data_IF_436428304156
#
_entry.id   IF_436428304156
#
_cell.length_a   1.000
_cell.length_b   1.000
_cell.length_c   1.000
_cell.angle_alpha   90.00
_cell.angle_beta   90.00
_cell.angle_gamma   90.00
#
_symmetry.space_group_name_H-M   'P 1'
#
loop_
_entity.id
_entity.type
_entity.pdbx_description
1 polymer ?
#
# COMPACT_ATOMS: atom_id res chain seq x y z
N UNK A 1 -1.43 -37.02 -20.02
CA UNK A 1 -1.01 -36.56 -21.20
C UNK A 1 -2.23 -35.20 -21.66
N UNK A 2 -2.01 -33.93 -20.92
CA UNK A 2 -2.89 -33.38 -22.43
C UNK A 2 -4.16 -33.61 -22.65
N UNK A 3 -5.71 -32.92 -22.52
CA UNK A 3 -5.82 -31.44 -22.52
C UNK A 3 -6.67 -30.49 -22.01
N UNK A 4 -6.40 -29.52 -21.45
CA UNK A 4 -7.47 -28.44 -21.42
C UNK A 4 -7.44 -27.40 -22.52
N UNK A 5 -8.61 -27.32 -22.92
CA UNK A 5 -8.68 -26.10 -24.13
C UNK A 5 -10.46 -25.76 -23.89
N UNK A 6 -10.99 -25.50 -22.97
CA UNK A 6 -12.44 -25.41 -22.67
C UNK A 6 -12.99 -24.11 -22.32
N UNK A 7 -11.82 -23.30 -20.93
CA UNK A 7 -11.97 -22.58 -20.36
C UNK A 7 -11.39 -20.97 -20.82
N UNK A 8 -10.71 -20.71 -21.55
CA UNK A 8 -10.44 -19.33 -22.21
C UNK A 8 -11.20 -18.84 -22.66
N UNK A 9 -12.21 -19.29 -23.68
CA UNK A 9 -13.38 -18.25 -24.38
C UNK A 9 -14.16 -17.53 -24.00
N UNK A 10 -14.51 -18.11 -22.22
CA UNK A 10 -15.51 -17.19 -21.90
C UNK A 10 -15.44 -15.85 -21.71
N UNK A 11 -14.30 -15.91 -20.81
CA UNK A 11 -13.71 -14.09 -20.30
C UNK A 11 -13.81 -13.48 -21.22
N UNK A 12 -13.16 -13.31 -22.72
CA UNK A 12 -13.08 -12.55 -24.00
C UNK A 12 -14.57 -12.20 -24.57
N UNK A 13 -15.75 -13.13 -24.12
CA UNK A 13 -16.73 -13.22 -25.05
C UNK A 13 -17.78 -11.89 -23.76
N UNK A 14 -17.28 -11.72 -22.56
CA UNK A 14 -18.10 -11.34 -21.76
C UNK A 14 -16.92 -9.75 -21.49
N UNK A 15 -16.06 -9.31 -21.90
CA UNK A 15 -15.86 -8.15 -21.86
C UNK A 15 -15.70 -7.44 -23.38
N UNK A 16 -16.34 -8.15 -24.36
CA UNK A 16 -16.80 -7.53 -25.43
C UNK A 16 -18.17 -7.44 -25.94
N UNK A 17 -18.93 -7.86 -25.02
CA UNK A 17 -20.15 -7.26 -24.07
C UNK A 17 -20.68 -6.26 -23.49
N UNK A 18 -19.81 -6.32 -22.15
CA UNK A 18 -19.39 -5.43 -21.63
C UNK A 18 -18.59 -4.18 -22.45
N UNK A 19 -18.15 -3.92 -23.61
CA UNK A 19 -17.05 -3.29 -24.05
C UNK A 19 -18.48 -2.56 -24.91
N UNK A 20 -19.38 -3.00 -25.47
CA UNK A 20 -20.75 -2.64 -26.45
C UNK A 20 -22.03 -1.69 -25.53
N UNK A 21 -21.83 -2.44 -24.54
CA UNK A 21 -22.92 -2.10 -23.46
C UNK A 21 -22.83 -0.19 -22.82
N UNK A 22 -21.25 -0.37 -22.78
CA UNK A 22 -21.10 1.33 -22.16
C UNK A 22 -20.42 2.22 -23.85
N UNK A 23 -20.99 1.49 -25.20
CA UNK A 23 -21.17 2.26 -26.58
C UNK A 23 -22.41 3.11 -26.31
N UNK A 24 -22.95 3.25 -25.29
CA UNK A 24 -24.67 4.27 -25.54
C UNK A 24 -24.37 5.62 -25.45
N UNK A 25 -25.01 6.75 -25.80
CA UNK A 25 -24.41 7.85 -25.94
C UNK A 25 -24.89 8.23 -25.10
N UNK A 26 -24.63 9.25 -23.81
CA UNK A 26 -24.79 9.16 -22.41
C UNK A 26 -25.66 10.84 -22.61
N UNK A 27 -27.24 10.98 -22.70
CA UNK A 27 -28.09 11.77 -22.87
C UNK A 27 -27.66 12.59 -21.69
N UNK A 28 -27.13 13.12 -21.15
CA UNK A 28 -26.28 14.21 -20.11
C UNK A 28 -25.49 15.27 -20.66
N UNK A 29 -25.18 15.08 -22.01
CA UNK A 29 -23.83 16.10 -22.77
C UNK A 29 -24.26 17.04 -22.94
N UNK A 30 -25.14 17.80 -22.87
CA UNK A 30 -26.12 18.59 -23.71
C UNK A 30 -26.30 20.15 -22.56
N UNK A 31 -26.26 20.12 -21.63
CA UNK A 31 -25.87 20.98 -20.96
C UNK A 31 -24.65 22.48 -20.40
N UNK A 32 -23.59 21.72 -20.75
CA UNK A 32 -22.57 23.24 -20.73
C UNK A 32 -21.96 23.47 -21.82
N UNK A 33 -22.44 23.64 -22.85
CA UNK A 33 -21.54 24.34 -24.20
C UNK A 33 -22.33 25.49 -24.15
N UNK A 34 -22.52 26.27 -23.55
CA UNK A 34 -22.41 27.72 -23.76
C UNK A 34 -22.64 29.35 -22.60
N UNK A 35 -21.68 29.02 -22.16
CA UNK A 35 -21.75 30.73 -21.01
C UNK A 35 -20.63 30.53 -20.85
N UNK A 36 -19.82 31.91 -21.37
CA UNK A 36 -19.24 32.53 -19.91
C UNK A 36 -17.22 32.47 -19.55
N UNK A 37 -16.50 33.32 -20.13
CA UNK A 37 -15.42 33.06 -19.37
C UNK A 37 -15.62 33.58 -17.95
N UNK A 38 -15.39 32.14 -16.88
CA UNK A 38 -15.33 32.91 -15.86
C UNK A 38 -14.31 32.01 -15.16
N UNK A 39 -12.80 31.93 -15.01
CA UNK A 39 -12.31 31.49 -13.72
C UNK A 39 -12.97 31.20 -12.54
N UNK A 40 -13.71 30.41 -12.26
CA UNK A 40 -14.39 30.44 -11.25
C UNK A 40 -14.23 28.99 -10.18
N UNK A 41 -13.83 27.85 -10.56
CA UNK A 41 -13.18 26.66 -10.71
C UNK A 41 -11.60 25.76 -9.69
N UNK A 42 -10.25 27.44 -9.62
CA UNK A 42 -9.28 26.88 -9.32
C UNK A 42 -9.33 26.61 -7.81
N UNK A 43 -10.37 27.15 -6.94
CA UNK A 43 -10.42 26.53 -5.42
C UNK A 43 -10.02 25.06 -5.06
N UNK A 44 -10.55 24.56 -5.80
CA UNK A 44 -10.97 22.68 -5.46
C UNK A 44 -9.89 22.02 -6.45
N UNK A 45 -8.95 22.57 -7.52
CA UNK A 45 -7.46 21.71 -7.66
C UNK A 45 -6.77 22.08 -6.65
N UNK A 46 -6.35 23.36 -5.78
CA UNK A 46 -5.22 24.09 -5.04
C UNK A 46 -5.78 23.04 -3.88
N UNK A 47 -7.28 23.34 -3.61
CA UNK A 47 -7.94 21.95 -2.63
C UNK A 47 -7.21 20.22 -2.64
N UNK A 48 -7.49 20.34 -3.55
CA UNK A 48 -6.78 18.78 -3.70
C UNK A 48 -5.45 18.51 -3.78
N UNK A 49 -5.08 19.11 -4.46
CA UNK A 49 -3.30 19.14 -4.53
C UNK A 49 -2.61 19.36 -2.62
N UNK A 50 -3.30 20.52 -1.92
CA UNK A 50 -3.24 20.84 -0.91
C UNK A 50 -2.72 19.73 0.09
N UNK A 51 -4.24 18.79 -0.55
CA UNK A 51 -4.37 17.78 0.51
C UNK A 51 -3.86 16.26 0.11
N UNK A 52 -3.68 15.89 -0.84
CA UNK A 52 -2.63 15.44 -1.52
C UNK A 52 -1.21 15.39 -1.26
N UNK A 53 -0.72 16.67 -1.18
CA UNK A 53 0.97 16.86 -0.48
C UNK A 53 0.49 16.60 1.18
N UNK A 54 -0.86 17.14 1.59
CA UNK A 54 -0.77 16.94 2.94
C UNK A 54 -0.35 15.12 3.73
N UNK A 55 -1.54 14.51 2.67
CA UNK A 55 -1.69 12.70 3.08
C UNK A 55 -0.04 12.35 2.89
N UNK A 56 0.72 13.04 2.09
CA UNK A 56 1.89 12.72 2.08
C UNK A 56 2.73 12.97 3.04
N UNK A 57 2.80 14.25 3.66
CA UNK A 57 3.00 14.17 4.73
C UNK A 57 2.86 13.28 5.86
N UNK A 58 2.13 12.88 5.91
CA UNK A 58 1.65 12.13 7.03
C UNK A 58 2.48 10.88 7.14
N UNK A 59 1.94 10.38 5.59
CA UNK A 59 2.50 9.53 5.17
C UNK A 59 4.19 9.00 5.22
N UNK A 60 4.93 10.19 5.24
CA UNK A 60 6.23 9.77 5.96
C UNK A 60 6.42 9.95 7.41
N UNK A 61 5.55 10.94 7.85
CA UNK A 61 5.79 10.76 9.62
C UNK A 61 5.94 9.26 9.96
N UNK A 62 4.60 8.92 9.59
CA UNK A 62 4.24 7.24 9.97
C UNK A 62 5.37 6.47 9.81
N UNK A 63 5.80 6.90 8.44
CA UNK A 63 6.92 5.66 7.88
C UNK A 63 8.08 5.93 8.79
N UNK A 64 8.75 7.17 9.51
CA UNK A 64 9.54 7.52 10.15
C UNK A 64 9.84 7.36 11.44
N UNK A 65 8.37 7.28 12.22
CA UNK A 65 7.88 6.61 13.19
C UNK A 65 8.25 5.40 13.66
N UNK A 66 7.47 4.44 12.50
CA UNK A 66 7.12 2.84 11.86
C UNK A 66 8.48 2.49 12.22
N UNK A 67 9.56 3.07 11.17
CA UNK A 67 11.22 2.31 11.36
C UNK A 67 11.58 3.15 12.43
N UNK A 68 11.72 3.58 13.27
CA UNK A 68 12.44 4.11 14.55
C UNK A 68 11.87 3.05 15.58
N UNK A 69 10.59 2.67 15.50
CA UNK A 69 10.22 1.40 16.26
C UNK A 69 10.87 0.37 15.89
N UNK A 70 10.70 -0.12 14.64
CA UNK A 70 12.17 -1.50 13.99
C UNK A 70 13.01 -1.61 14.27
N UNK A 71 13.92 -0.17 14.78
CA UNK A 71 15.46 0.31 14.86
C UNK A 71 15.76 0.00 16.00
N UNK A 72 14.37 0.37 17.25
CA UNK A 72 14.77 0.36 18.59
C UNK A 72 14.25 -1.24 19.35
N UNK A 73 13.85 -1.86 18.13
CA UNK A 73 13.25 -3.16 18.83
C UNK A 73 14.55 -4.54 18.82
N UNK A 74 14.87 -5.14 19.84
CA UNK A 74 15.84 -5.66 19.76
C UNK A 74 15.97 -6.77 18.97
N UNK A 75 15.30 -7.11 18.32
CA UNK A 75 14.94 -8.59 17.26
C UNK A 75 14.74 -7.58 15.92
N UNK A 76 15.65 -6.72 15.79
CA UNK A 76 15.18 -5.66 14.44
C UNK A 76 15.27 -6.04 12.94
N UNK A 77 16.39 -6.80 12.88
CA UNK A 77 16.36 -7.81 11.73
C UNK A 77 14.95 -8.38 11.65
N UNK A 78 14.41 -9.52 12.58
CA UNK A 78 13.41 -10.07 11.93
C UNK A 78 12.14 -9.14 12.12
N UNK A 79 11.76 -8.32 12.57
CA UNK A 79 11.09 -7.20 12.36
C UNK A 79 11.23 -6.95 11.47
N UNK A 80 12.11 -5.98 10.57
CA UNK A 80 12.74 -5.61 9.62
C UNK A 80 11.86 -6.32 8.44
N UNK A 81 12.68 -7.76 8.38
CA UNK A 81 12.52 -8.95 7.60
C UNK A 81 10.66 -9.28 7.00
N UNK A 82 10.25 -9.00 8.59
CA UNK A 82 8.57 -9.51 8.43
C UNK A 82 7.96 -7.92 8.10
N UNK A 83 8.19 -7.11 8.44
CA UNK A 83 7.62 -5.91 7.69
C UNK A 83 8.07 -5.48 6.07
N UNK A 84 8.95 -6.37 5.74
CA UNK A 84 9.44 -6.31 4.03
C UNK A 84 8.37 -6.86 3.73
N UNK A 85 8.54 -8.32 3.71
CA UNK A 85 7.58 -9.72 3.42
C UNK A 85 6.28 -9.29 3.48
N UNK A 86 5.80 -8.64 4.50
CA UNK A 86 4.52 -8.21 4.36
C UNK A 86 4.48 -7.23 3.21
N UNK A 87 5.04 -6.44 2.79
CA UNK A 87 5.00 -5.13 1.89
C UNK A 87 5.02 -5.78 0.64
N UNK A 88 5.74 -6.37 0.27
CA UNK A 88 6.47 -7.45 -0.63
C UNK A 88 4.85 -8.44 -0.95
N UNK A 89 4.46 -9.08 -0.55
CA UNK A 89 3.09 -9.52 -0.48
C UNK A 89 1.79 -8.70 -0.86
N UNK A 90 1.70 -7.59 0.07
CA UNK A 90 0.39 -6.66 -0.51
C UNK A 90 0.98 -6.30 -1.52
N UNK A 91 2.46 -5.26 -2.53
CA UNK A 91 2.25 -4.85 -3.83
C UNK A 91 2.61 -5.33 -4.61
N UNK A 92 2.84 -7.23 -4.18
CA UNK A 92 2.76 -8.19 -5.54
C UNK A 92 0.86 -7.94 -5.95
N UNK A 93 0.19 -8.33 -4.74
CA UNK A 93 -1.11 -8.58 -4.70
C UNK A 93 -1.26 -7.31 -5.67
N UNK A 94 -1.42 -6.26 -5.25
CA UNK A 94 -1.07 -4.65 -6.02
C UNK A 94 -1.22 -4.86 -7.34
N UNK A 95 0.02 -5.45 -7.99
CA UNK A 95 0.92 -6.00 -9.15
C UNK A 95 -0.30 -6.40 -10.11
N UNK A 96 -0.82 -7.93 -9.74
CA UNK A 96 -1.51 -8.79 -10.35
C UNK A 96 -2.99 -8.30 -10.03
N UNK A 97 -3.53 -7.32 -9.23
CA UNK A 97 -4.31 -6.71 -9.58
C UNK A 97 -5.03 -5.72 -10.37
N UNK A 98 -3.61 -4.88 -10.48
CA UNK A 98 -3.42 -4.21 -11.63
C UNK A 98 -3.70 -4.38 -13.57
N UNK A 99 -2.77 -5.73 -12.85
CA UNK A 99 -2.96 -6.75 -14.59
C UNK A 99 -4.25 -7.44 -14.79
N UNK A 100 -4.93 -7.69 -14.10
CA UNK A 100 -5.87 -8.15 -13.89
C UNK A 100 -7.66 -7.42 -14.64
N UNK A 101 -6.92 -6.04 -13.60
CA UNK A 101 -8.40 -5.55 -13.61
C UNK A 101 -8.39 -4.04 -14.46
N UNK A 102 -9.47 -4.09 -15.53
CA UNK A 102 -9.26 -2.25 -16.35
C UNK A 102 -10.05 -1.27 -16.13
N UNK A 103 -10.04 -0.46 -14.75
CA UNK A 103 -11.16 0.48 -14.04
C UNK A 103 -10.74 1.61 -14.27
N UNK A 104 -11.54 2.32 -15.04
CA UNK A 104 -10.84 3.66 -15.66
C UNK A 104 -10.46 4.74 -14.35
N UNK A 105 -9.50 5.45 -14.32
CA UNK A 105 -9.40 6.46 -12.99
C UNK A 105 -10.70 7.14 -12.33
N UNK A 106 -10.11 7.34 -11.12
CA UNK A 106 -11.33 8.33 -10.39
C UNK A 106 -11.15 9.79 -10.97
N UNK A 107 -10.17 10.61 -12.13
CA UNK A 107 -9.79 11.85 -12.67
C UNK A 107 -10.98 11.83 -13.09
N UNK A 108 -11.28 13.59 -13.57
CA UNK A 108 -12.18 14.03 -14.20
C UNK A 108 -11.84 14.58 -15.57
N UNK A 109 -10.56 15.13 -15.70
CA UNK A 109 -9.76 15.18 -16.62
C UNK A 109 -8.53 14.74 -17.16
N UNK A 110 -9.17 13.49 -17.29
CA UNK A 110 -8.31 12.73 -18.17
C UNK A 110 -7.02 12.68 -19.28
N UNK A 111 -7.47 13.60 -20.49
CA UNK A 111 -7.23 13.84 -21.48
C UNK A 111 -5.75 15.16 -21.00
N UNK A 112 -6.33 15.71 -20.53
CA UNK A 112 -5.30 17.34 -20.57
C UNK A 112 -3.98 16.39 -19.05
N UNK A 113 -4.33 15.59 -18.05
CA UNK A 113 -3.58 15.29 -17.35
C UNK A 113 -2.66 13.91 -17.20
N UNK A 114 -3.45 13.08 -17.99
CA UNK A 114 -2.48 11.98 -18.66
C UNK A 114 -1.54 11.62 -19.67
N UNK A 115 -0.40 11.07 -19.13
CA UNK A 115 0.03 10.48 -20.70
C UNK A 115 -0.60 9.80 -21.67
N UNK A 116 -0.40 10.04 -23.07
CA UNK A 116 -1.19 9.46 -23.83
C UNK A 116 -0.70 7.81 -23.87
N UNK A 117 -1.38 7.04 -24.29
CA UNK A 117 -1.90 5.61 -24.24
C UNK A 117 0.04 5.42 -25.59
N UNK A 118 0.61 4.24 -25.44
CA UNK A 118 1.59 4.05 -26.15
C UNK A 118 1.69 3.10 -26.84
N UNK A 119 0.83 3.84 -28.45
CA UNK A 119 0.84 3.03 -29.59
C UNK A 119 1.74 2.73 -30.13
N UNK A 120 2.57 1.21 -29.79
CA UNK A 120 4.79 1.36 -30.35
C UNK A 120 4.70 0.14 -30.86
N UNK A 121 5.42 -0.39 -31.67
CA UNK A 121 5.60 -1.65 -32.50
C UNK A 121 6.62 -2.12 -31.25
N UNK A 122 6.45 -3.51 -30.92
CA UNK A 122 7.47 -4.24 -29.71
C UNK A 122 8.17 -4.12 -29.76
N UNK A 123 9.31 -3.70 -30.26
CA UNK A 123 11.13 -3.24 -29.67
C UNK A 123 10.45 -1.98 -28.64
N UNK A 124 9.88 -0.77 -29.39
CA UNK A 124 9.92 0.43 -28.26
C UNK A 124 9.01 -0.18 -27.44
N UNK A 125 8.33 -0.56 -27.18
CA UNK A 125 7.34 -0.98 -26.47
C UNK A 125 8.15 -1.22 -24.91
N UNK A 126 9.25 -2.17 -24.62
CA UNK A 126 9.78 -2.45 -23.66
C UNK A 126 11.20 -1.44 -22.80
N UNK A 127 11.79 -0.89 -24.02
CA UNK A 127 12.76 0.15 -23.68
C UNK A 127 12.17 1.57 -22.69
N UNK A 128 11.16 1.79 -23.43
CA UNK A 128 9.46 2.50 -22.71
C UNK A 128 8.81 2.69 -21.56
N UNK A 129 8.21 1.01 -21.19
CA UNK A 129 8.24 0.23 -19.79
C UNK A 129 9.43 0.62 -18.83
N UNK A 130 10.24 0.08 -19.15
CA UNK A 130 12.09 -0.19 -18.50
C UNK A 130 11.89 1.46 -18.00
N UNK A 131 11.29 2.58 -18.62
CA UNK A 131 12.26 3.31 -18.16
C UNK A 131 11.00 4.67 -17.36
N UNK A 132 9.89 3.78 -18.03
CA UNK A 132 8.67 4.27 -17.21
C UNK A 132 8.74 3.45 -15.53
N UNK A 133 9.24 2.06 -15.38
CA UNK A 133 9.49 1.27 -14.25
C UNK A 133 10.24 1.98 -13.33
N UNK A 134 12.03 2.10 -14.36
CA UNK A 134 12.61 3.18 -13.38
C UNK A 134 12.41 4.63 -13.24
N UNK A 135 11.55 5.07 -13.35
CA UNK A 135 11.26 6.39 -13.14
C UNK A 135 9.81 5.99 -12.09
N UNK A 136 9.16 5.42 -11.95
CA UNK A 136 8.37 4.87 -10.74
C UNK A 136 9.03 4.74 -9.89
N UNK A 137 9.89 3.47 -9.83
CA UNK A 137 10.92 3.50 -8.54
C UNK A 137 11.58 4.56 -7.72
N UNK A 138 12.49 5.16 -9.22
CA UNK A 138 13.42 6.20 -8.33
C UNK A 138 12.46 7.56 -7.92
N UNK A 139 11.34 7.77 -8.10
CA UNK A 139 10.44 8.62 -7.80
C UNK A 139 9.28 8.02 -6.08
N UNK A 140 9.97 6.53 -5.75
CA UNK A 140 8.50 5.96 -4.87
C UNK A 140 7.65 5.45 -4.30
N UNK A 141 6.99 6.07 -6.45
CA UNK A 141 5.67 6.05 -6.74
C UNK A 141 5.21 7.16 -6.04
N UNK A 142 5.78 8.37 -6.36
CA UNK A 142 5.42 9.80 -5.94
C UNK A 142 5.63 10.37 -7.55
N UNK A 143 4.17 11.33 -7.74
CA UNK A 143 3.91 11.85 -9.05
C UNK A 143 4.43 12.95 -8.76
N UNK A 144 5.49 14.01 -8.24
CA UNK A 144 5.33 15.11 -8.03
C UNK A 144 6.26 15.86 -8.85
N UNK A 145 6.68 15.07 -9.98
CA UNK A 145 7.63 15.76 -10.61
C UNK A 145 7.47 16.03 -12.46
N UNK A 146 6.37 15.42 -12.76
CA UNK A 146 6.22 14.99 -13.57
C UNK A 146 5.04 16.07 -15.03
N UNK A 147 5.07 16.45 -15.88
CA UNK A 147 4.35 17.44 -16.24
C UNK A 147 2.42 16.56 -16.42
N UNK A 148 2.65 15.20 -16.94
CA UNK A 148 1.62 14.51 -17.04
C UNK A 148 1.87 13.47 -16.35
N UNK A 149 1.09 12.96 -15.90
CA UNK A 149 0.91 11.63 -14.38
C UNK A 149 0.62 10.51 -15.21
N UNK A 150 1.61 9.30 -15.02
CA UNK A 150 1.06 8.07 -15.55
C UNK A 150 -0.47 7.73 -15.31
N UNK A 151 -1.74 7.60 -16.05
CA UNK A 151 -3.38 7.71 -15.41
C UNK A 151 -3.43 6.00 -15.77
N UNK A 152 -2.92 5.13 -14.76
CA UNK A 152 -3.33 3.60 -14.54
C UNK A 152 -4.35 3.70 -14.32
N UNK A 153 -5.27 2.15 -14.00
CA UNK A 153 -5.95 1.70 -12.93
C UNK A 153 -5.34 2.39 -11.84
N UNK A 154 -6.32 3.19 -10.73
CA UNK A 154 -5.80 3.26 -9.66
C UNK A 154 -6.33 2.37 -8.59
N UNK A 155 -6.46 1.21 -8.71
CA UNK A 155 -7.40 0.07 -7.85
C UNK A 155 -6.07 0.07 -6.74
N UNK A 156 -6.65 -0.01 -5.78
CA UNK A 156 -5.41 -0.26 -4.56
C UNK A 156 -4.54 0.65 -4.47
N UNK A 157 -4.85 1.33 -3.29
CA UNK A 157 -3.84 3.08 -3.27
C UNK A 157 -2.48 2.54 -2.77
N UNK A 158 -1.39 2.26 -3.04
CA UNK A 158 0.44 1.95 -2.58
C UNK A 158 0.15 3.12 -0.88
N UNK A 159 -0.11 4.13 -0.82
CA UNK A 159 0.10 5.46 -0.14
C UNK A 159 -1.12 4.74 1.33
N UNK A 160 -2.26 4.17 1.24
CA UNK A 160 -3.01 3.63 1.89
C UNK A 160 -2.29 2.11 2.63
N UNK A 161 -1.31 1.46 1.79
CA UNK A 161 -1.25 0.27 2.41
C UNK A 161 0.01 0.23 3.01
N UNK A 162 1.03 1.21 2.97
CA UNK A 162 2.14 2.11 3.74
C UNK A 162 1.39 2.46 4.83
N UNK A 163 0.94 3.04 4.94
CA UNK A 163 0.13 3.68 5.83
C UNK A 163 -0.42 2.73 7.23
N UNK A 164 -0.84 1.65 6.73
CA UNK A 164 -1.64 0.73 7.55
C UNK A 164 -0.63 -0.20 7.93
N UNK A 165 0.17 -0.34 7.19
CA UNK A 165 1.12 -1.86 7.56
C UNK A 165 2.33 -0.91 8.56
N UNK A 166 2.78 0.45 7.91
CA UNK A 166 3.38 1.21 9.54
C UNK A 166 2.78 1.16 10.63
N UNK A 167 1.09 1.78 10.48
CA UNK A 167 0.43 2.00 11.78
C UNK A 167 0.43 0.40 12.35
N UNK A 168 0.01 -0.54 11.94
CA UNK A 168 0.10 -2.18 12.46
C UNK A 168 1.48 -2.56 12.97
N UNK A 169 2.69 -2.27 12.19
CA UNK A 169 3.84 -2.59 12.98
C UNK A 169 3.91 -1.82 14.37
N UNK A 170 3.54 -0.42 14.37
CA UNK A 170 3.66 0.15 15.65
C UNK A 170 2.92 -0.45 16.18
N UNK A 171 1.66 -0.52 16.30
CA UNK A 171 0.74 -1.39 17.54
C UNK A 171 1.41 -2.81 17.77
N UNK A 172 2.09 -3.44 16.57
CA UNK A 172 2.44 -4.73 17.42
C UNK A 172 3.72 -4.73 18.15
N UNK A 173 4.39 -3.86 17.50
CA UNK A 173 5.66 -4.14 17.95
C UNK A 173 6.34 -2.86 19.47
N UNK A 174 5.33 -1.84 19.32
CA UNK A 174 5.43 -0.85 20.58
C UNK A 174 4.79 -2.19 21.87
N UNK A 175 5.79 -1.88 23.33
CA UNK A 175 5.10 -2.68 24.36
C UNK A 175 3.98 -1.73 24.80
N UNK A 176 2.88 -2.54 25.37
CA UNK A 176 1.73 -2.40 26.00
C UNK A 176 1.86 -1.19 26.63
N UNK A 177 2.72 -1.22 28.09
CA UNK A 177 2.81 0.15 28.76
C UNK A 177 2.63 1.68 27.62
N UNK A 178 3.98 1.57 26.71
CA UNK A 178 3.69 2.80 25.94
C UNK A 178 2.53 3.19 25.32
N UNK A 179 1.66 3.60 25.57
CA UNK A 179 0.03 3.74 24.97
C UNK A 179 0.81 5.25 24.59
N UNK A 180 1.25 6.16 24.74
CA UNK A 180 1.22 7.75 24.05
C UNK A 180 2.13 7.49 22.59
N UNK A 181 2.96 5.95 22.32
CA UNK A 181 3.11 6.27 20.60
C UNK A 181 2.12 5.44 20.06
N UNK A 182 1.07 5.04 20.51
CA UNK A 182 -0.11 4.56 19.89
C UNK A 182 -0.93 6.05 19.46
N UNK A 183 -1.42 6.57 20.90
CA UNK A 183 -1.84 7.45 20.74
C UNK A 183 -1.68 9.07 19.83
N UNK A 184 -0.02 8.98 19.32
CA UNK A 184 0.08 9.82 18.04
C UNK A 184 -0.26 8.88 17.15
N UNK A 185 0.36 7.72 16.87
CA UNK A 185 0.53 7.04 15.59
C UNK A 185 -1.18 6.90 15.07
N UNK A 186 -1.82 6.06 15.97
CA UNK A 186 -3.33 6.66 15.57
C UNK A 186 -3.89 7.53 14.98
N UNK A 187 -3.98 9.13 15.37
CA UNK A 187 -4.52 10.14 14.56
C UNK A 187 -3.50 10.60 13.39
N UNK A 188 -2.32 10.18 13.79
CA UNK A 188 -1.39 10.38 12.05
C UNK A 188 -1.98 9.40 11.03
N UNK A 189 -2.07 8.44 11.15
CA UNK A 189 -2.70 7.15 9.94
C UNK A 189 -4.06 7.54 9.79
N UNK A 190 -5.26 8.14 10.68
CA UNK A 190 -6.54 7.77 10.40
C UNK A 190 -6.80 9.08 9.73
N UNK A 191 -5.97 10.24 9.75
CA UNK A 191 -5.52 11.70 9.04
C UNK A 191 -5.08 11.89 7.90
N UNK A 192 -4.43 10.76 7.79
CA UNK A 192 -3.61 9.85 6.39
C UNK A 192 -4.86 9.85 5.32
N UNK A 193 -5.50 8.79 5.78
CA UNK A 193 -6.29 8.33 5.20
C UNK A 193 -7.74 9.13 4.90
N UNK A 194 -7.58 9.75 6.07
CA UNK A 194 -8.78 10.79 6.01
C UNK A 194 -8.53 12.16 4.82
N UNK A 195 -7.05 12.15 4.64
CA UNK A 195 -6.40 13.36 3.56
C UNK A 195 -6.74 12.93 2.31
N UNK A 196 -6.57 11.18 2.20
CA UNK A 196 -6.10 10.49 1.00
C UNK A 196 -8.16 10.24 0.18
N UNK A 197 -8.55 9.78 1.25
CA UNK A 197 -10.16 10.32 0.76
C UNK A 197 -10.55 11.66 0.24
N UNK A 198 -10.52 12.49 1.10
CA UNK A 198 -10.75 13.68 0.72
C UNK A 198 -10.34 14.43 -0.89
N UNK A 199 -9.58 14.09 -0.96
CA UNK A 199 -8.55 14.06 -1.39
C UNK A 199 -9.22 14.16 -3.00
N UNK A 200 -10.70 13.12 -3.28
CA UNK A 200 -10.73 12.80 -4.63
C UNK A 200 -9.88 12.27 -5.43
N UNK A 201 -8.53 12.17 -4.98
CA UNK A 201 -7.75 11.10 -6.07
C UNK A 201 -7.75 9.76 -6.21
N UNK A 202 -7.96 9.16 -5.20
CA UNK A 202 -8.85 7.80 -5.34
C UNK A 202 -10.15 7.25 -5.08
N UNK A 203 -10.36 6.17 -5.44
CA UNK A 203 -11.75 6.12 -4.96
C UNK A 203 -11.67 5.94 -3.84
N UNK A 204 -12.98 5.56 -2.96
CA UNK A 204 -12.87 5.85 -1.48
C UNK A 204 -13.14 3.96 -1.51
N UNK A 205 -13.42 3.03 -2.27
CA UNK A 205 -13.55 1.84 -2.02
C UNK A 205 -11.89 1.25 -2.36
N UNK A 206 -10.78 2.38 -2.89
CA UNK A 206 -9.62 1.41 -2.96
C UNK A 206 -8.88 1.52 -1.74
N UNK A 207 -9.00 2.77 -1.01
CA UNK A 207 -9.14 2.94 0.25
C UNK A 207 -9.58 1.83 1.25
N UNK A 208 -10.46 1.66 0.93
CA UNK A 208 -11.47 0.54 2.35
C UNK A 208 -11.01 -0.31 1.92
N UNK A 209 -10.68 -1.30 0.39
CA UNK A 209 -9.93 -2.81 0.22
C UNK A 209 -8.81 -2.44 0.88
N UNK A 210 -8.02 -1.99 0.26
CA UNK A 210 -6.60 -1.60 0.89
C UNK A 210 -6.69 -1.70 2.54
N UNK A 211 -7.28 -0.64 3.09
CA UNK A 211 -6.91 -0.99 4.85
C UNK A 211 -7.43 -2.74 5.23
N UNK A 212 -9.17 -2.86 4.35
CA UNK A 212 -9.22 -4.29 4.97
C UNK A 212 -8.58 -5.60 4.40
N UNK A 213 -7.66 -5.33 3.41
CA UNK A 213 -6.62 -6.75 2.98
C UNK A 213 -5.51 -6.30 3.62
N UNK A 214 -4.98 -5.58 4.25
CA UNK A 214 -3.81 -4.89 4.96
C UNK A 214 -3.97 -5.71 6.25
N UNK A 215 -4.98 -5.63 6.82
CA UNK A 215 -5.57 -5.78 8.22
C UNK A 215 -5.39 -7.10 8.16
N UNK A 216 -6.24 -7.79 7.40
CA UNK A 216 -6.37 -9.71 7.48
C UNK A 216 -4.95 -10.16 7.00
N UNK A 217 -4.44 -9.64 6.03
CA UNK A 217 -2.99 -10.35 5.95
C UNK A 217 -1.94 -10.07 6.91
N UNK A 218 -1.99 -8.90 7.96
CA UNK A 218 -0.78 -8.53 8.92
C UNK A 218 -1.40 -9.73 10.17
N UNK A 219 -2.68 -9.40 10.53
CA UNK A 219 -3.07 -9.98 12.13
C UNK A 219 -3.12 -11.68 11.49
N UNK A 220 -3.30 -12.36 10.49
CA UNK A 220 -3.30 -13.65 10.09
C UNK A 220 -1.89 -14.04 9.61
N UNK A 221 -1.08 -13.13 9.48
CA UNK A 221 0.70 -13.28 9.55
C UNK A 221 0.78 -13.81 10.98
N UNK A 222 0.60 -12.75 11.86
CA UNK A 222 1.26 -12.90 13.58
C UNK A 222 0.13 -13.75 13.81
N UNK A 223 -0.96 -13.88 13.67
CA UNK A 223 -1.13 -15.69 14.32
C UNK A 223 -0.46 -16.62 13.93
N UNK A 224 -0.22 -16.71 12.73
CA UNK A 224 0.54 -18.01 12.85
C UNK A 224 1.47 -18.04 13.02
N UNK A 225 2.71 -16.95 12.79
CA UNK A 225 4.20 -16.97 13.40
C UNK A 225 3.78 -17.00 14.87
N UNK A 226 2.87 -17.06 15.86
CA UNK A 226 2.53 -16.96 17.31
C UNK A 226 2.32 -18.37 17.43
N UNK A 227 2.04 -18.82 16.66
CA UNK A 227 2.20 -20.71 17.18
C UNK A 227 3.01 -21.30 16.96
N UNK A 228 3.43 -22.60 17.55
CA UNK A 228 4.65 -23.91 17.72
C UNK A 228 4.71 -23.72 16.08
N UNK A 229 5.96 -24.09 15.98
CA UNK A 229 6.61 -24.55 14.41
C UNK A 229 5.77 -25.91 14.13
N UNK A 230 5.59 -26.50 14.91
CA UNK A 230 5.45 -27.79 14.70
C UNK A 230 3.41 -28.27 14.19
N UNK A 231 2.96 -26.75 14.27
CA UNK A 231 1.29 -26.61 14.63
C UNK A 231 1.24 -25.83 13.26
N UNK A 232 1.92 -24.91 12.29
CA UNK A 232 2.10 -24.46 11.58
C UNK A 232 1.59 -24.80 10.10
N UNK A 233 2.32 -26.26 9.61
CA UNK A 233 1.68 -26.80 9.02
C UNK A 233 0.70 -27.39 8.72
N UNK A 234 -0.17 -27.88 9.76
CA UNK A 234 -1.22 -28.44 10.35
C UNK A 234 -2.44 -27.59 10.18
N UNK A 235 -2.32 -26.29 10.44
CA UNK A 235 -3.34 -24.81 10.85
C UNK A 235 -4.03 -25.27 9.46
N UNK A 236 -5.45 -24.63 9.70
CA UNK A 236 -5.99 -24.21 8.09
C UNK A 236 -5.56 -23.04 7.33
N UNK A 237 -5.02 -21.82 8.11
CA UNK A 237 -3.93 -21.34 7.55
C UNK A 237 -2.92 -21.05 7.03
N UNK A 238 -2.67 -22.41 6.93
CA UNK A 238 -1.66 -23.39 5.78
C UNK A 238 -1.53 -23.23 4.35
N UNK A 239 -3.07 -23.18 3.98
CA UNK A 239 -3.89 -23.30 2.48
C UNK A 239 -3.62 -22.19 1.86
N UNK A 240 -3.34 -20.68 2.80
CA UNK A 240 -2.96 -19.34 2.28
C UNK A 240 -1.95 -19.11 1.28
N UNK A 241 -2.16 -19.26 0.08
CA UNK A 241 -1.19 -18.87 -1.21
C UNK A 241 -0.09 -18.14 -1.22
N UNK A 242 0.71 -17.22 0.29
CA UNK A 242 1.54 -16.67 0.64
C UNK A 242 1.88 -17.37 1.90
N UNK A 243 1.73 -18.54 1.97
CA UNK A 243 2.00 -18.97 3.47
C UNK A 243 3.49 -19.57 2.99
N UNK A 244 3.55 -20.53 2.20
CA UNK A 244 4.56 -20.89 2.15
C UNK A 244 5.87 -19.96 1.74
N UNK A 245 5.74 -18.97 0.71
CA UNK A 245 7.08 -17.68 1.06
C UNK A 245 7.33 -17.51 2.26
N UNK A 246 5.60 -17.20 3.04
CA UNK A 246 5.88 -16.63 4.50
C UNK A 246 6.76 -17.69 5.53
N UNK A 247 6.41 -18.62 5.48
CA UNK A 247 6.84 -20.08 6.52
C UNK A 247 8.60 -20.14 5.76
N UNK A 248 9.13 -20.26 4.56
CA UNK A 248 10.54 -20.03 4.37
C UNK A 248 11.42 -18.86 4.97
N UNK A 249 10.40 -17.54 4.61
CA UNK A 249 11.62 -16.50 5.29
C UNK A 249 11.61 -16.46 6.35
N UNK A 250 10.48 -17.30 7.76
CA UNK A 250 10.52 -17.62 8.75
C UNK A 250 11.36 -18.59 9.53
N UNK A 251 11.88 -19.47 8.57
CA UNK A 251 12.95 -20.57 9.34
C UNK A 251 13.55 -20.46 10.18
N UNK A 252 14.11 -18.92 10.26
CA UNK A 252 15.28 -19.06 11.21
C UNK A 252 15.10 -18.21 12.32
N UNK A 253 13.73 -18.23 12.79
CA UNK A 253 13.78 -17.39 14.07
C UNK A 253 12.70 -18.29 14.85
N UNK A 254 13.38 -18.09 16.44
CA UNK A 254 13.41 -19.28 16.98
C UNK A 254 11.42 -19.33 17.83
N UNK A 255 11.37 -20.11 18.35
CA UNK A 255 9.93 -20.91 18.72
C UNK A 255 8.98 -19.45 19.48
N UNK A 256 8.01 -19.45 19.93
CA UNK A 256 7.26 -18.70 20.25
C UNK A 256 7.07 -16.72 20.07
N UNK A 257 6.16 -16.04 20.98
CA UNK A 257 5.75 -14.89 20.41
C UNK A 257 6.83 -14.27 20.87
N UNK A 258 7.55 -13.08 20.02
CA UNK A 258 8.30 -12.19 20.15
C UNK A 258 8.27 -11.43 21.92
N UNK A 259 9.02 -11.05 22.44
CA UNK A 259 9.39 -10.08 23.65
C UNK A 259 9.27 -8.91 22.84
N UNK A 260 8.49 -7.60 23.34
CA UNK A 260 8.64 -6.52 22.75
C UNK A 260 9.59 -5.92 23.55
N UNK A 261 10.95 -6.01 24.09
CA UNK A 261 12.02 -5.41 24.39
C UNK A 261 12.72 -3.92 23.40
N UNK A 262 12.78 -2.85 23.86
CA UNK A 262 13.53 -2.28 23.03
C UNK A 262 14.93 -2.05 23.13
N UNK A 263 16.05 -2.05 22.53
CA UNK A 263 16.87 -1.76 22.20
C UNK A 263 18.12 -1.09 21.90
N UNK A 264 19.13 -0.30 22.02
CA UNK A 264 19.61 0.99 21.58
C UNK A 264 20.35 0.38 20.35
N UNK A 265 19.80 0.95 19.25
CA UNK A 265 21.25 0.03 17.52
C UNK A 265 22.45 0.41 17.62
N UNK A 266 22.87 1.49 18.01
CA UNK A 266 24.13 1.97 18.49
C UNK A 266 24.97 1.26 19.45
N UNK A 267 26.30 0.97 19.17
CA UNK A 267 27.33 0.80 20.69
C UNK A 267 27.64 1.75 21.41
N UNK A 268 27.54 2.98 21.42
CA UNK A 268 27.50 3.99 21.87
C UNK A 268 26.48 4.89 21.41
N UNK A 269 25.72 5.88 22.57
CA UNK A 269 26.70 6.15 23.86
C UNK A 269 25.63 5.09 24.64
N UNK A 270 26.51 5.03 25.77
CA UNK A 270 25.91 4.10 27.07
C UNK A 270 24.75 4.71 27.83
N UNK A 271 24.43 5.94 27.87
CA UNK A 271 23.33 7.16 28.68
C UNK A 271 21.74 6.40 27.86
N UNK A 272 22.23 6.12 26.24
CA UNK A 272 21.07 5.27 25.98
C UNK A 272 20.77 4.19 26.51
N UNK A 273 21.58 3.06 25.95
CA UNK A 273 21.30 1.89 26.76
C UNK A 273 21.00 1.75 27.88
N UNK A 274 21.25 3.09 29.06
CA UNK A 274 20.97 2.64 30.20
C UNK A 274 19.33 3.03 30.26
N UNK A 275 19.05 4.46 29.50
CA UNK A 275 18.10 4.78 29.28
C UNK A 275 16.78 3.43 29.23
N UNK A 276 17.34 2.94 27.63
CA UNK A 276 16.08 1.89 27.13
C UNK A 276 16.51 0.69 28.42
N UNK A 277 16.88 0.32 29.15
CA UNK A 277 17.06 -0.66 30.17
C UNK A 277 16.10 -0.17 31.26
N UNK A 278 16.48 0.89 31.30
CA UNK A 278 15.22 1.56 32.66
C UNK A 278 13.73 1.60 32.01
N UNK A 279 13.63 2.21 30.48
CA UNK A 279 12.13 1.98 29.94
C UNK A 279 11.69 0.06 29.81
N UNK A 280 12.75 -0.39 29.14
CA UNK A 280 12.38 -2.06 29.60
C UNK A 280 11.95 -2.51 31.17
N UNK A 281 12.64 -1.90 31.69
CA UNK A 281 12.20 -2.34 33.54
C UNK A 281 10.89 -2.12 33.62
N UNK A 282 10.47 -0.60 33.46
CA UNK A 282 9.10 -0.12 34.02
C UNK A 282 8.58 -0.82 32.67
N UNK A 283 8.51 -0.98 31.41
CA UNK A 283 7.70 -1.84 30.34
C UNK A 283 7.24 -3.44 30.48
N UNK A 284 8.08 -3.94 31.18
CA UNK A 284 7.56 -5.51 31.23
C UNK A 284 6.92 -5.17 32.97
#
# INVERSE_FOLDING_TARGET
MISYLGTFNFATKSSILFQRALKRPNIYANRTTKMGLECGRCPLYIKVFKLLVSSLVFQFSSSVMGFTVILLHYERWVVLRRTFLLGAIMYGLRAIVLGVTFIPPSLHNRDEICRPQLNGTHHMYMSEIATRFVAYVVTLGLNSGQDKILCGDLMFSGHTVVLTIMYFVQLQYTPRKLVYIRYIAAPITFCGIGALVLSGGHYTMDVLIAYWLTSHVFWGYHQMFEMPKEDRPQAPMSRLWWFWLAYWFESDVPNGKLENKWDWPFQKPQIMHDFMAKINRNLQ
#
